data_IF_589594963662
#
_entry.id   IF_589594963662
#
_cell.length_a   1.000
_cell.length_b   1.000
_cell.length_c   1.000
_cell.angle_alpha   90.00
_cell.angle_beta   90.00
_cell.angle_gamma   90.00
#
_symmetry.space_group_name_H-M   'P 1'
#
loop_
_entity.id
_entity.type
_entity.pdbx_description
1 polymer ?
#
# COMPACT_ATOMS: atom_id res chain seq x y z
N UNK A 1 -45.18 20.67 61.22
CA UNK A 1 -44.35 19.83 60.78
C UNK A 1 -44.55 19.51 58.96
N UNK A 2 -43.02 20.26 58.24
CA UNK A 2 -43.22 20.04 56.93
C UNK A 2 -41.54 19.21 56.90
N UNK A 3 -42.46 18.60 55.96
CA UNK A 3 -41.22 17.11 55.18
C UNK A 3 -41.55 18.21 53.83
N UNK A 4 -40.20 18.87 53.56
CA UNK A 4 -39.68 18.89 51.87
C UNK A 4 -39.08 17.53 51.66
N UNK A 5 -39.59 16.88 50.73
CA UNK A 5 -39.07 16.47 49.61
C UNK A 5 -38.34 17.18 48.76
N UNK A 6 -37.20 17.21 49.04
CA UNK A 6 -36.39 17.31 47.83
C UNK A 6 -36.14 16.15 46.86
N UNK A 7 -36.97 16.28 46.07
CA UNK A 7 -36.33 15.69 44.45
C UNK A 7 -35.03 16.35 43.89
N UNK A 8 -34.32 15.72 44.04
CA UNK A 8 -33.06 15.53 43.35
C UNK A 8 -33.33 14.59 41.49
N UNK A 9 -33.66 15.86 40.95
CA UNK A 9 -33.36 15.14 39.16
C UNK A 9 -31.94 14.87 39.03
N UNK A 10 -31.65 13.92 39.12
CA UNK A 10 -30.29 13.01 37.88
C UNK A 10 -30.39 13.73 36.87
N UNK A 11 -30.17 14.70 36.41
CA UNK A 11 -30.05 14.44 34.85
C UNK A 11 -28.49 13.93 34.64
N UNK A 12 -28.82 12.45 34.19
CA UNK A 12 -28.28 11.73 33.52
C UNK A 12 -27.47 12.09 32.34
N UNK A 13 -26.41 12.75 31.88
CA UNK A 13 -25.67 13.72 30.77
C UNK A 13 -25.08 12.34 30.01
N UNK A 14 -25.63 11.96 29.03
CA UNK A 14 -25.44 10.72 27.96
C UNK A 14 -24.24 11.74 27.74
N UNK A 15 -23.03 11.02 27.82
CA UNK A 15 -21.59 11.13 27.43
C UNK A 15 -21.77 10.42 25.93
N UNK A 16 -22.40 11.18 24.62
CA UNK A 16 -22.15 10.45 23.22
C UNK A 16 -20.18 10.49 23.24
N UNK A 17 -19.89 9.47 23.56
CA UNK A 17 -18.63 9.23 22.87
C UNK A 17 -18.24 9.44 21.72
N UNK A 18 -18.54 10.13 20.78
CA UNK A 18 -18.33 10.17 19.56
C UNK A 18 -17.03 9.64 19.38
N UNK A 19 -16.71 8.12 18.89
CA UNK A 19 -15.72 7.28 18.44
C UNK A 19 -15.24 8.07 17.16
N UNK A 20 -14.18 8.57 17.83
CA UNK A 20 -13.68 9.04 16.05
C UNK A 20 -13.04 7.81 15.16
N UNK A 21 -13.85 7.43 13.93
CA UNK A 21 -13.64 6.44 13.41
C UNK A 21 -12.18 6.98 12.59
N UNK A 22 -11.38 6.47 13.29
CA UNK A 22 -9.67 6.55 12.73
C UNK A 22 -10.23 5.54 11.49
N UNK A 23 -9.38 5.67 10.13
CA UNK A 23 -9.11 5.10 8.91
C UNK A 23 -8.51 4.09 9.52
N UNK A 24 -9.41 2.53 9.99
CA UNK A 24 -8.56 1.78 9.95
C UNK A 24 -7.14 1.42 8.58
N UNK A 25 -6.10 0.93 9.19
CA UNK A 25 -5.02 0.15 8.58
C UNK A 25 -5.36 -0.94 7.48
N UNK A 26 -5.05 -0.63 6.47
CA UNK A 26 -5.43 -2.20 6.16
C UNK A 26 -5.06 -3.54 6.92
N UNK A 27 -5.69 -4.45 6.79
CA UNK A 27 -4.87 -5.76 7.20
C UNK A 27 -3.81 -6.04 6.81
N UNK A 28 -2.38 -6.64 7.59
CA UNK A 28 -1.31 -7.82 6.60
C UNK A 28 -1.85 -8.79 5.66
N UNK A 29 -1.62 -8.30 4.63
CA UNK A 29 -1.20 -9.87 3.91
C UNK A 29 0.03 -10.14 3.18
N UNK A 30 -0.13 -11.66 3.70
CA UNK A 30 0.86 -12.37 3.11
C UNK A 30 0.98 -12.53 1.87
N UNK A 31 1.94 -11.62 1.03
CA UNK A 31 2.15 -12.27 -0.63
C UNK A 31 3.03 -13.12 -1.16
N UNK A 32 3.81 -14.21 -0.32
CA UNK A 32 4.86 -15.02 -0.70
C UNK A 32 5.69 -15.11 -0.16
N UNK A 33 6.64 -15.93 -0.82
CA UNK A 33 7.62 -16.30 0.13
C UNK A 33 8.77 -15.97 -1.30
N UNK A 34 10.12 -15.49 -0.84
CA UNK A 34 11.09 -14.82 -0.90
C UNK A 34 11.43 -15.48 -2.61
N UNK A 35 11.60 -16.92 -2.21
CA UNK A 35 12.04 -17.79 -3.15
C UNK A 35 11.43 -18.04 -4.66
N UNK A 36 10.19 -17.39 -4.34
CA UNK A 36 9.02 -16.81 -5.51
C UNK A 36 9.84 -15.61 -6.28
N UNK A 37 10.47 -15.25 -5.86
CA UNK A 37 11.58 -13.80 -6.63
C UNK A 37 12.89 -14.41 -6.85
N UNK A 38 13.40 -15.60 -7.99
CA UNK A 38 14.61 -16.05 -8.07
C UNK A 38 15.76 -15.36 -8.36
N UNK A 39 15.26 -13.76 -9.61
CA UNK A 39 15.66 -13.43 -9.82
C UNK A 39 15.74 -11.56 -10.07
N UNK A 40 16.30 -10.86 -10.49
CA UNK A 40 15.55 -9.78 -10.63
C UNK A 40 14.82 -9.82 -11.49
N UNK A 41 13.41 -8.85 -11.57
CA UNK A 41 12.45 -8.49 -12.33
C UNK A 41 11.32 -9.97 -12.06
N UNK A 42 11.84 -10.68 -11.48
CA UNK A 42 10.23 -11.36 -10.84
C UNK A 42 9.20 -10.91 -10.00
N UNK A 43 8.08 -11.28 -10.31
CA UNK A 43 6.94 -10.74 -9.65
C UNK A 43 6.47 -11.80 -9.08
N UNK A 44 5.05 -10.75 -8.71
CA UNK A 44 4.15 -11.70 -7.63
C UNK A 44 2.79 -10.40 -7.79
N UNK A 45 1.75 -11.12 -8.54
CA UNK A 45 0.30 -10.24 -8.09
C UNK A 45 -0.22 -10.91 -7.06
N UNK A 46 -0.89 -9.95 -6.49
CA UNK A 46 -2.11 -9.93 -4.84
C UNK A 46 -3.20 -8.96 -4.95
N UNK A 47 -3.55 -9.20 -4.32
CA UNK A 47 -4.26 -7.83 -3.68
C UNK A 47 -4.15 -7.30 -1.99
N UNK A 48 -4.29 -5.78 -2.04
CA UNK A 48 -4.44 -5.28 -0.81
C UNK A 48 -5.68 -4.38 -0.81
N UNK A 49 -6.06 -4.28 0.23
CA UNK A 49 -7.17 -3.08 0.69
C UNK A 49 -8.12 -2.96 -0.95
N UNK A 50 -8.30 -4.36 -1.16
CA UNK A 50 -9.40 -3.90 -2.24
C UNK A 50 -8.89 -3.97 -3.45
N UNK A 51 -7.25 -3.55 -3.72
CA UNK A 51 -6.67 -3.34 -4.96
C UNK A 51 -6.00 -4.35 -5.60
N UNK A 52 -5.65 -4.22 -6.88
CA UNK A 52 -4.73 -5.48 -7.42
C UNK A 52 -3.43 -4.39 -7.54
N UNK A 53 -2.03 -5.32 -7.02
CA UNK A 53 -0.96 -4.91 -6.38
C UNK A 53 0.08 -6.14 -7.20
N UNK A 54 0.92 -5.46 -7.26
CA UNK A 54 2.13 -5.86 -7.84
C UNK A 54 3.22 -6.32 -6.98
N UNK A 55 4.07 -6.89 -6.19
CA UNK A 55 5.30 -7.45 -5.86
C UNK A 55 6.55 -7.89 -6.73
N UNK A 56 7.60 -6.66 -7.30
CA UNK A 56 8.67 -6.94 -7.75
C UNK A 56 10.16 -7.04 -6.93
N UNK A 57 10.88 -8.05 -7.73
CA UNK A 57 12.16 -8.02 -7.11
C UNK A 57 12.64 -6.73 -8.17
N UNK A 58 13.42 -6.28 -7.52
CA UNK A 58 14.28 -4.71 -8.17
C UNK A 58 15.55 -5.30 -7.89
N UNK A 59 16.81 -4.10 -8.88
CA UNK A 59 18.03 -4.49 -9.04
C UNK A 59 18.33 -3.38 -7.46
N UNK A 60 19.78 -3.75 -7.14
CA UNK A 60 19.94 -3.28 -5.89
C UNK A 60 19.93 -1.32 -6.32
N UNK A 61 19.27 -0.50 -5.62
CA UNK A 61 19.07 0.76 -5.87
C UNK A 61 20.78 1.57 -5.64
N UNK A 62 20.44 2.36 -6.85
CA UNK A 62 21.73 3.32 -6.54
C UNK A 62 22.06 4.78 -5.35
N UNK A 63 20.74 4.67 -5.45
CA UNK A 63 20.14 5.51 -3.74
C UNK A 63 19.18 4.94 -3.29
N UNK A 64 19.49 5.27 -1.64
CA UNK A 64 18.20 5.22 -0.69
C UNK A 64 16.86 5.21 -0.69
N UNK A 65 16.03 4.51 -1.20
CA UNK A 65 14.47 4.94 -1.37
C UNK A 65 13.71 4.50 -0.33
N UNK A 66 12.78 5.15 0.19
CA UNK A 66 11.67 4.41 0.92
C UNK A 66 10.57 3.11 0.27
N UNK A 67 10.37 3.26 -0.99
CA UNK A 67 9.80 2.39 -1.71
C UNK A 67 10.80 1.23 -2.09
N UNK A 68 11.67 1.18 -1.82
CA UNK A 68 12.55 -0.48 -2.02
C UNK A 68 13.05 -0.70 -0.70
N UNK A 69 12.36 -1.89 -0.18
CA UNK A 69 12.51 -2.88 0.48
C UNK A 69 13.83 -3.69 0.37
N UNK A 70 14.81 -3.54 1.38
CA UNK A 70 15.75 -5.12 1.16
C UNK A 70 15.56 -5.70 2.16
N UNK A 71 15.32 -7.30 1.01
CA UNK A 71 15.12 -8.52 2.24
C UNK A 71 15.81 -9.47 2.16
N UNK A 72 17.11 -8.88 1.88
CA UNK A 72 18.75 -9.65 1.88
C UNK A 72 19.72 -9.33 1.41
N UNK A 73 20.73 -10.13 1.30
CA UNK A 73 22.05 -9.82 0.36
C UNK A 73 21.76 -9.23 -0.78
N UNK A 74 21.94 -8.42 -1.80
CA UNK A 74 21.39 -8.03 -2.97
C UNK A 74 20.01 -8.22 -3.75
N UNK A 75 19.00 -7.93 -2.47
CA UNK A 75 17.44 -8.60 -2.51
C UNK A 75 16.97 -7.53 -2.40
N UNK A 76 16.56 -6.59 -3.56
CA UNK A 76 15.73 -5.81 -3.01
C UNK A 76 14.35 -5.91 -4.25
N UNK A 77 13.67 -5.64 -3.24
CA UNK A 77 11.71 -5.72 -3.72
C UNK A 77 11.09 -4.34 -3.57
N UNK A 78 10.14 -4.17 -4.35
CA UNK A 78 9.59 -3.16 -4.31
C UNK A 78 8.05 -3.33 -4.14
N UNK A 79 6.96 -2.66 -4.05
CA UNK A 79 5.51 -3.30 -3.83
C UNK A 79 4.22 -2.13 -4.12
N UNK A 80 3.29 -2.05 -5.47
CA UNK A 80 2.57 -1.01 -5.38
C UNK A 80 1.42 -1.36 -6.11
N UNK A 81 0.37 -0.48 -5.76
CA UNK A 81 -0.92 -0.66 -6.57
C UNK A 81 -0.96 -0.93 -7.92
N UNK A 82 -1.55 -1.41 -8.64
CA UNK A 82 -1.96 -1.37 -10.21
C UNK A 82 -2.92 -0.55 -10.94
N UNK A 83 -3.69 0.32 -9.69
CA UNK A 83 -4.46 1.52 -9.91
C UNK A 83 -3.61 2.86 -10.59
N UNK A 84 -4.03 3.28 -11.33
CA UNK A 84 -2.97 4.33 -12.26
C UNK A 84 -3.55 5.66 -11.44
N UNK A 85 -2.81 6.24 -10.99
CA UNK A 85 -2.55 7.52 -10.01
C UNK A 85 -3.16 8.73 -11.00
N UNK A 86 -3.22 8.62 -11.90
CA UNK A 86 -4.03 9.75 -13.30
C UNK A 86 -5.93 9.73 -12.69
N UNK A 87 -6.32 8.49 -12.90
CA UNK A 87 -7.60 8.12 -13.27
C UNK A 87 -8.46 6.75 -12.25
N UNK A 88 -7.23 6.05 -12.16
CA UNK A 88 -7.37 4.53 -11.14
C UNK A 88 -7.81 3.70 -12.30
N UNK A 89 -7.11 4.19 -13.36
CA UNK A 89 -7.58 3.03 -14.42
C UNK A 89 -6.49 1.81 -14.05
N UNK A 90 -6.69 0.25 -13.88
CA UNK A 90 -5.38 -0.83 -14.06
C UNK A 90 -4.55 -1.11 -14.80
N UNK A 91 -3.38 -0.97 -14.46
CA UNK A 91 -2.44 -0.34 -15.26
C UNK A 91 -2.02 -2.05 -16.01
N UNK A 92 -1.45 -2.71 -16.71
CA UNK A 92 -0.99 -3.88 -17.06
C UNK A 92 0.19 -4.23 -16.38
N UNK A 93 0.62 -5.56 -16.07
CA UNK A 93 2.09 -5.57 -15.79
C UNK A 93 3.18 -5.04 -16.93
N UNK A 94 4.71 -5.15 -16.12
CA UNK A 94 5.62 -4.66 -17.14
C UNK A 94 6.05 -5.26 -17.89
N UNK A 95 6.34 -4.79 -19.39
CA UNK A 95 6.78 -5.09 -20.22
C UNK A 95 8.08 -5.91 -20.11
N UNK A 96 8.82 -6.23 -21.61
CA UNK A 96 9.67 -6.71 -21.48
C UNK A 96 10.96 -5.64 -21.54
N UNK A 97 10.65 -4.10 -21.64
CA UNK A 97 11.91 -3.63 -21.39
C UNK A 97 11.09 -3.09 -20.02
N UNK A 98 10.68 -3.67 -19.29
CA UNK A 98 10.51 -2.79 -17.60
C UNK A 98 9.50 -1.75 -17.62
N UNK A 99 8.57 -1.59 -18.74
CA UNK A 99 7.95 -0.29 -18.85
C UNK A 99 6.52 -0.68 -18.28
N UNK A 100 5.47 0.35 -17.92
CA UNK A 100 4.54 0.22 -18.06
C UNK A 100 3.69 1.05 -18.20
N UNK A 101 2.76 0.89 -19.29
CA UNK A 101 1.52 2.03 -20.19
C UNK A 101 0.28 1.86 -19.38
N UNK A 102 -0.52 2.73 -18.84
CA UNK A 102 -1.82 2.89 -18.95
C UNK A 102 -2.45 2.78 -20.12
N UNK A 103 -3.45 1.82 -20.10
CA UNK A 103 -3.98 2.04 -21.51
C UNK A 103 -5.46 3.20 -21.33
N UNK A 104 -6.00 3.58 -20.60
CA UNK A 104 -7.15 4.90 -20.50
C UNK A 104 -6.54 5.91 -21.23
N UNK A 105 -5.59 6.63 -20.35
CA UNK A 105 -4.64 8.03 -21.17
C UNK A 105 -3.83 7.89 -21.15
N UNK A 106 -2.09 6.76 -21.34
CA UNK A 106 -0.94 6.98 -21.88
C UNK A 106 -0.21 7.33 -20.92
N UNK A 107 -0.48 7.45 -19.21
CA UNK A 107 0.62 7.31 -18.28
C UNK A 107 1.51 6.26 -17.99
N UNK A 108 2.44 6.45 -18.20
CA UNK A 108 3.75 5.77 -18.27
C UNK A 108 4.60 5.90 -17.01
N UNK A 109 4.95 4.50 -16.44
CA UNK A 109 6.15 4.06 -15.50
C UNK A 109 6.81 3.00 -15.27
N UNK A 110 7.74 2.95 -14.63
CA UNK A 110 8.41 1.63 -14.50
C UNK A 110 8.32 0.62 -13.93
N UNK A 111 8.86 -0.72 -14.27
CA UNK A 111 8.51 -1.75 -13.62
C UNK A 111 8.55 -1.82 -12.02
N UNK A 112 8.83 -0.36 -11.55
CA UNK A 112 9.11 -0.46 -10.17
C UNK A 112 8.33 0.54 -9.60
N UNK A 113 7.57 0.93 -10.42
CA UNK A 113 6.00 1.63 -10.47
C UNK A 113 6.76 3.11 -10.11
N UNK A 114 7.23 3.49 -10.25
CA UNK A 114 8.35 5.17 -10.29
C UNK A 114 7.39 5.97 -12.09
N UNK A 115 7.32 7.03 -11.41
CA UNK A 115 6.68 7.84 -12.60
C UNK A 115 7.70 7.79 -13.70
N UNK A 116 7.13 7.63 -15.42
CA UNK A 116 8.02 8.21 -16.52
C UNK A 116 7.60 9.23 -17.12
N UNK A 117 6.12 9.40 -17.42
CA UNK A 117 5.34 10.60 -18.06
C UNK A 117 3.97 10.46 -17.80
N UNK A 118 3.34 11.73 -17.80
CA UNK A 118 1.66 11.65 -17.47
C UNK A 118 1.08 11.51 -18.49
N UNK A 119 -0.28 11.47 -18.52
CA UNK A 119 -0.65 12.64 -17.46
C UNK A 119 -0.78 12.36 -16.26
N UNK A 120 -0.50 11.00 -15.35
CA UNK A 120 -0.18 11.08 -13.91
C UNK A 120 0.67 11.87 -13.66
N UNK A 121 0.52 12.49 -12.42
CA UNK A 121 1.75 13.22 -11.80
C UNK A 121 2.38 12.31 -10.76
N UNK A 122 2.35 11.52 -10.07
CA UNK A 122 2.29 10.69 -9.16
C UNK A 122 2.93 9.43 -9.53
N UNK A 123 4.04 8.72 -8.58
CA UNK A 123 4.24 7.33 -8.88
C UNK A 123 2.78 6.46 -8.36
N UNK A 124 2.86 5.13 -8.77
CA UNK A 124 2.21 4.56 -8.33
C UNK A 124 2.42 3.98 -7.07
N UNK A 125 1.08 3.95 -6.17
CA UNK A 125 0.88 3.86 -4.78
C UNK A 125 1.91 2.91 -4.29
N UNK A 126 3.01 3.15 -3.56
CA UNK A 126 3.43 2.13 -2.82
C UNK A 126 3.25 1.79 -1.57
N UNK A 127 3.59 0.28 -1.26
CA UNK A 127 3.38 -0.40 0.07
C UNK A 127 4.20 -0.97 0.87
N UNK A 128 4.47 -0.50 1.90
CA UNK A 128 5.09 -0.98 2.87
C UNK A 128 5.40 -2.41 3.13
N UNK A 129 6.57 -3.19 2.91
CA UNK A 129 6.73 -4.24 3.21
C UNK A 129 7.27 -5.01 4.41
N UNK A 130 7.21 -5.99 4.96
CA UNK A 130 8.11 -6.80 6.06
C UNK A 130 8.47 -7.92 5.54
N UNK A 131 9.72 -8.50 6.08
CA UNK A 131 9.43 -10.01 5.70
C UNK A 131 9.63 -10.55 7.09
N UNK A 132 9.10 -11.38 6.72
CA UNK A 132 8.75 -12.93 8.06
C UNK A 132 9.00 -14.11 7.34
N UNK A 133 9.55 -14.65 8.25
CA UNK A 133 10.41 -16.07 8.72
C UNK A 133 10.27 -16.36 6.70
N UNK A 134 11.15 -15.87 6.10
CA UNK A 134 11.11 -16.09 4.54
C UNK A 134 9.94 -15.76 3.75
N UNK A 135 8.74 -14.86 4.29
CA UNK A 135 7.73 -13.81 3.48
C UNK A 135 7.98 -13.13 3.71
N UNK A 136 7.19 -12.64 2.53
CA UNK A 136 7.04 -11.17 2.47
C UNK A 136 5.48 -10.81 2.63
N UNK A 137 4.98 -10.13 3.68
CA UNK A 137 4.27 -9.10 3.80
C UNK A 137 4.14 -8.00 3.50
N UNK A 138 2.83 -7.40 3.01
CA UNK A 138 1.88 -6.13 2.65
C UNK A 138 1.66 -5.64 4.08
N UNK A 139 2.07 -4.72 4.70
CA UNK A 139 1.82 -4.21 6.21
C UNK A 139 0.84 -2.61 6.58
N UNK A 140 0.72 -2.16 5.06
CA UNK A 140 0.33 -0.95 4.66
C UNK A 140 0.95 -0.16 3.66
N UNK A 141 -0.20 0.91 3.36
CA UNK A 141 0.54 1.80 2.24
C UNK A 141 1.73 2.76 3.15
N UNK A 142 2.95 3.03 2.21
CA UNK A 142 4.06 3.76 2.06
C UNK A 142 3.40 5.28 1.96
N UNK A 143 3.60 6.49 2.56
CA UNK A 143 2.98 7.66 2.57
C UNK A 143 4.13 8.17 1.67
N UNK A 144 3.58 9.51 1.03
CA UNK A 144 4.19 9.71 -0.19
C UNK A 144 5.24 10.96 0.77
#
# INVERSE_FOLDING_TARGET
MNRRDATRALMGGLLMLGGARGQQSPAAVRIGELRQLPEVWADLEFRFANQPCLLVRVPPPKEASPRIFKAGEQVYLTAYSRLCTHQGCIVPLPDRQQNIECGCHGSRFRADGSLLAGPASQPLRAIRLELREGAVWAVGWLEP
#
